data_IF_154381118103
#
_entry.id   IF_154381118103
#
_cell.length_a   1.000
_cell.length_b   1.000
_cell.length_c   1.000
_cell.angle_alpha   90.00
_cell.angle_beta   90.00
_cell.angle_gamma   90.00
#
_symmetry.space_group_name_H-M   'P 1'
#
loop_
_entity.id
_entity.type
_entity.pdbx_description
1 polymer ?
#
# COMPACT_ATOMS: atom_id res chain seq x y z
N UNK A 1 -6.88 -16.15 5.03
CA UNK A 1 -6.06 -14.56 5.23
C UNK A 1 -4.79 -15.06 4.59
N UNK A 2 -3.97 -16.35 5.18
CA UNK A 2 -2.86 -17.38 5.18
C UNK A 2 -2.51 -17.01 3.81
N UNK A 3 -3.73 -17.57 2.44
CA UNK A 3 -3.33 -17.69 1.06
C UNK A 3 -2.85 -16.08 0.70
N UNK A 4 -3.43 -15.25 1.38
CA UNK A 4 -2.89 -13.74 0.65
C UNK A 4 -1.69 -13.43 1.29
N UNK A 5 -0.97 -13.80 2.35
CA UNK A 5 0.08 -14.10 2.82
C UNK A 5 1.40 -14.66 2.10
N UNK A 6 1.18 -16.25 1.71
CA UNK A 6 1.61 -17.09 1.09
C UNK A 6 1.85 -16.26 -0.22
N UNK A 7 0.92 -15.47 -1.16
CA UNK A 7 1.14 -14.99 -2.19
C UNK A 7 1.70 -13.44 -1.99
N UNK A 8 1.84 -12.73 -0.96
CA UNK A 8 2.94 -11.48 -0.46
C UNK A 8 4.23 -12.04 -0.62
N UNK A 9 4.77 -13.17 -0.38
CA UNK A 9 5.96 -13.95 -0.69
C UNK A 9 6.25 -13.98 -1.83
N UNK A 10 5.44 -14.80 -2.52
CA UNK A 10 5.32 -15.80 -3.68
C UNK A 10 5.62 -14.28 -4.89
N UNK A 11 4.62 -13.19 -4.96
CA UNK A 11 4.10 -12.65 -5.92
C UNK A 11 5.15 -11.17 -5.80
N UNK A 12 5.45 -10.80 -4.27
CA UNK A 12 5.81 -9.65 -3.54
C UNK A 12 4.51 -8.96 -3.16
N UNK A 13 5.21 -8.24 -1.76
CA UNK A 13 4.16 -7.48 -1.50
C UNK A 13 3.67 -5.92 -2.12
N UNK A 14 4.41 -5.49 -3.24
CA UNK A 14 4.25 -4.57 -3.95
C UNK A 14 2.70 -5.11 -4.80
N UNK A 15 2.85 -6.48 -5.08
CA UNK A 15 1.65 -6.91 -6.23
C UNK A 15 0.54 -6.96 -5.65
N UNK A 16 0.26 -7.58 -4.21
CA UNK A 16 -0.81 -7.76 -3.30
C UNK A 16 -1.39 -5.59 -2.92
N UNK A 17 0.04 -5.19 -2.68
CA UNK A 17 -1.00 -3.78 -2.35
C UNK A 17 -1.41 -3.31 -3.04
N UNK A 18 -1.53 -3.44 -4.50
CA UNK A 18 -1.98 -2.59 -5.75
C UNK A 18 -3.37 -3.09 -5.49
N UNK A 19 -3.59 -4.48 -5.32
CA UNK A 19 -5.19 -4.86 -5.07
C UNK A 19 -5.78 -4.30 -3.75
N UNK A 20 -4.90 -4.01 -3.04
CA UNK A 20 -5.17 -3.66 -1.48
C UNK A 20 -5.88 -2.68 -1.66
N UNK A 21 -4.79 -1.31 -2.18
CA UNK A 21 -5.59 0.05 -2.14
C UNK A 21 -6.66 0.48 -2.83
N UNK A 22 -7.17 -0.05 -3.84
CA UNK A 22 -8.81 0.12 -3.77
C UNK A 22 -9.78 -0.11 -2.85
N UNK A 23 -9.44 -0.85 -1.94
CA UNK A 23 -11.08 -1.12 -1.04
C UNK A 23 -9.66 -0.21 0.32
N UNK A 24 -9.04 0.09 0.79
CA UNK A 24 -8.80 0.72 1.59
C UNK A 24 -9.60 2.46 2.46
N UNK A 25 -9.78 2.88 0.95
CA UNK A 25 -10.43 4.52 1.46
C UNK A 25 -11.81 3.83 1.11
N UNK A 26 -12.79 2.91 0.79
CA UNK A 26 -13.30 2.55 0.26
C UNK A 26 -14.87 2.82 0.81
N UNK A 27 -15.76 4.16 0.55
CA UNK A 27 -17.10 4.37 1.66
C UNK A 27 -17.61 3.98 2.72
N UNK A 28 -17.83 2.34 2.59
CA UNK A 28 -18.18 1.11 2.54
C UNK A 28 -17.75 0.76 4.05
N UNK A 29 -17.84 1.29 5.51
CA UNK A 29 -17.24 0.69 6.61
C UNK A 29 -16.60 -1.00 6.42
N UNK A 30 -17.60 -1.67 6.01
CA UNK A 30 -17.42 -3.46 5.91
C UNK A 30 -16.45 -3.61 4.85
N UNK A 31 -16.16 -3.13 3.95
CA UNK A 31 -15.13 -2.99 2.89
C UNK A 31 -14.01 -2.68 3.56
N UNK A 32 -13.57 -1.45 4.02
CA UNK A 32 -12.37 -1.04 4.75
C UNK A 32 -12.19 -1.95 5.76
N UNK A 33 -12.80 -2.58 6.38
CA UNK A 33 -12.43 -2.89 7.60
C UNK A 33 -11.43 -4.91 7.25
N UNK A 34 -12.04 -4.81 5.88
CA UNK A 34 -11.44 -5.97 6.03
C UNK A 34 -10.25 -5.56 4.57
N UNK A 35 -10.02 -4.43 3.94
CA UNK A 35 -9.09 -4.46 3.54
C UNK A 35 -7.86 -3.60 4.47
N UNK A 36 -8.06 -2.84 5.49
CA UNK A 36 -7.55 -2.65 6.35
C UNK A 36 -6.17 -4.06 6.77
N UNK A 37 -7.11 -4.68 7.76
CA UNK A 37 -6.12 -6.01 7.77
C UNK A 37 -5.69 -6.61 7.06
N UNK A 38 -5.86 -6.57 5.66
CA UNK A 38 -4.27 -7.06 4.46
C UNK A 38 -3.35 -6.09 4.32
N UNK A 39 -3.64 -4.73 4.60
CA UNK A 39 -2.79 -3.52 4.55
C UNK A 39 -1.91 -3.85 5.98
N UNK A 40 -2.56 -4.16 6.80
CA UNK A 40 -1.25 -4.30 8.29
C UNK A 40 -0.87 -5.80 8.23
N UNK A 41 -1.25 -6.70 7.26
CA UNK A 41 -0.39 -7.80 7.50
C UNK A 41 1.10 -7.65 6.23
N UNK A 42 0.49 -6.92 5.09
CA UNK A 42 1.54 -6.42 4.00
C UNK A 42 2.54 -5.44 4.79
N UNK A 43 2.02 -4.47 5.75
CA UNK A 43 3.31 -3.48 6.29
C UNK A 43 4.16 -4.24 7.32
N UNK A 44 3.59 -5.38 8.14
CA UNK A 44 4.37 -6.51 9.31
C UNK A 44 5.32 -6.84 8.08
N UNK A 45 5.17 -7.53 6.93
CA UNK A 45 5.52 -8.75 6.11
C UNK A 45 6.22 -8.22 5.65
N UNK A 46 6.63 -7.01 4.95
CA UNK A 46 6.96 -6.71 3.77
C UNK A 46 7.36 -5.23 3.78
N UNK A 47 7.72 -4.19 5.09
CA UNK A 47 7.46 -2.81 5.20
C UNK A 47 8.58 -1.86 4.15
N UNK A 48 9.45 -2.39 4.08
CA UNK A 48 10.15 -1.94 3.68
C UNK A 48 10.32 -2.01 1.76
N UNK A 49 10.34 -3.36 1.11
CA UNK A 49 9.59 -3.40 0.10
C UNK A 49 8.39 -2.48 -0.49
N UNK A 50 7.39 -2.01 0.40
CA UNK A 50 6.34 -1.32 0.41
C UNK A 50 6.79 0.41 -0.70
N UNK A 51 7.83 0.71 0.39
CA UNK A 51 8.44 2.21 -0.14
C UNK A 51 8.35 2.07 -1.72
N UNK A 52 9.09 1.86 -2.56
CA UNK A 52 8.70 1.56 -3.87
C UNK A 52 7.34 1.33 -4.58
N UNK A 53 6.50 0.93 -3.74
CA UNK A 53 5.50 0.41 -4.22
C UNK A 53 4.04 1.72 -3.78
N UNK A 54 4.25 2.21 -3.18
CA UNK A 54 3.01 3.41 -2.31
C UNK A 54 2.57 4.11 -4.05
N UNK A 55 1.64 4.56 -4.32
CA UNK A 55 1.43 5.31 -5.17
C UNK A 55 1.41 6.96 -5.01
N UNK A 56 2.13 7.65 -5.85
CA UNK A 56 2.66 8.96 -5.85
C UNK A 56 0.92 9.72 -5.84
N UNK A 57 0.95 10.17 -4.42
CA UNK A 57 -0.30 11.45 -4.16
C UNK A 57 0.54 12.92 -4.80
N UNK A 58 -0.56 13.47 -5.34
CA UNK A 58 -0.32 14.80 -5.46
C UNK A 58 -0.55 15.92 -3.68
N UNK A 59 0.08 16.51 -4.17
CA UNK A 59 0.61 17.89 -2.93
C UNK A 59 -1.20 18.13 -2.90
N UNK A 60 -1.80 18.86 -1.89
CA UNK A 60 -3.03 19.39 -1.82
C UNK A 60 -3.00 20.61 -1.01
N UNK A 61 -3.59 21.86 -0.83
CA UNK A 61 -3.09 23.01 -0.28
C UNK A 61 -2.16 23.45 0.70
N UNK A 62 -2.91 22.96 1.92
CA UNK A 62 -1.56 22.60 3.55
C UNK A 62 -1.14 21.39 3.42
N UNK A 63 -1.16 20.20 2.32
CA UNK A 63 0.14 19.07 2.74
C UNK A 63 0.87 18.97 1.42
N UNK A 64 2.02 18.16 1.69
CA UNK A 64 3.20 17.75 1.11
C UNK A 64 2.55 16.35 1.25
N UNK A 65 2.39 15.83 0.23
CA UNK A 65 2.34 14.52 0.07
C UNK A 65 3.59 14.03 -0.71
N UNK A 66 3.68 14.49 -1.75
CA UNK A 66 5.36 14.18 -2.66
C UNK A 66 6.72 13.70 -1.80
N UNK A 67 6.80 12.84 -2.62
CA UNK A 67 7.97 12.22 -2.30
C UNK A 67 9.56 12.87 -3.10
N UNK A 68 9.92 14.00 -2.73
CA UNK A 68 11.32 14.65 -3.75
C UNK A 68 11.84 14.00 -4.08
N UNK A 69 12.73 13.37 -3.11
CA UNK A 69 13.90 12.10 -2.76
C UNK A 69 13.65 11.17 -3.95
N UNK A 70 13.03 10.37 -3.87
CA UNK A 70 12.57 9.53 -4.90
C UNK A 70 12.46 9.82 -6.58
N UNK A 71 13.11 11.04 -6.64
CA UNK A 71 12.54 11.76 -8.00
C UNK A 71 14.05 12.76 -8.80
N UNK A 72 14.96 12.62 -7.61
CA UNK A 72 16.21 13.08 -7.61
C UNK A 72 16.85 12.03 -8.83
N UNK A 73 17.24 12.25 -10.13
CA UNK A 73 18.28 12.26 -11.32
C UNK A 73 19.84 12.65 -11.08
N UNK A 74 20.77 11.90 -10.84
CA UNK A 74 21.64 12.52 -10.50
C UNK A 74 22.79 12.19 -11.90
#
# INVERSE_FOLDING_TARGET
MEAIEGMRVALGGAMVLNYCLRGLFHPARKVREVYWKICNSLYIGSQDALVAAYPVLHDEQDNIYSRPELVVFM
#
